data_IF_689967447490
#
_entry.id   IF_689967447490
#
_cell.length_a   1.000
_cell.length_b   1.000
_cell.length_c   1.000
_cell.angle_alpha   90.00
_cell.angle_beta   90.00
_cell.angle_gamma   90.00
#
_symmetry.space_group_name_H-M   'P 1'
#
loop_
_entity.id
_entity.type
_entity.pdbx_description
1 polymer ?
#
# COMPACT_ATOMS: atom_id res chain seq x y z
N UNK A 1 -26.14 -2.75 -6.05
CA UNK A 1 -25.61 -2.67 -6.65
C UNK A 1 -24.84 -2.11 -6.11
N UNK A 2 -24.29 -2.35 -5.75
CA UNK A 2 -23.41 -1.84 -5.48
C UNK A 2 -22.11 -1.37 -6.06
N UNK A 3 -22.17 -1.85 -7.07
CA UNK A 3 -20.36 -2.19 -8.01
C UNK A 3 -20.14 -0.85 -8.30
N UNK A 4 -21.47 0.14 -7.96
CA UNK A 4 -20.81 1.81 -8.12
C UNK A 4 -19.66 1.87 -7.73
N UNK A 5 -19.14 1.80 -6.73
CA UNK A 5 -18.25 2.01 -5.64
C UNK A 5 -16.84 0.97 -6.46
N UNK A 6 -16.86 0.52 -7.19
CA UNK A 6 -16.04 -0.27 -7.97
C UNK A 6 -15.26 0.31 -9.41
N UNK A 7 -16.42 1.03 -9.95
CA UNK A 7 -16.12 1.84 -11.31
C UNK A 7 -15.58 3.11 -10.70
N UNK A 8 -15.61 3.57 -9.52
CA UNK A 8 -14.93 4.81 -9.78
C UNK A 8 -13.56 4.75 -9.00
N UNK A 9 -13.06 3.87 -8.58
CA UNK A 9 -11.69 3.34 -8.62
C UNK A 9 -10.63 2.77 -9.91
N UNK A 10 -9.74 3.41 -10.52
CA UNK A 10 -9.18 2.79 -11.33
C UNK A 10 -8.21 1.67 -11.04
N UNK A 11 -8.01 1.42 -9.43
CA UNK A 11 -7.39 0.31 -9.09
C UNK A 11 -8.21 -1.41 -9.43
N UNK A 12 -7.79 -2.29 -9.88
CA UNK A 12 -7.79 -3.26 -10.60
C UNK A 12 -7.67 -4.18 -9.04
N UNK A 13 -6.52 -4.38 -8.78
CA UNK A 13 -6.31 -5.37 -7.64
C UNK A 13 -5.38 -4.88 -6.83
N UNK A 14 -4.98 -5.07 -5.89
CA UNK A 14 -6.06 -6.01 -5.36
C UNK A 14 -7.33 -5.29 -4.56
N UNK A 15 -8.57 -6.19 -5.16
CA UNK A 15 -9.85 -6.00 -4.75
C UNK A 15 -10.44 -4.76 -3.87
N UNK A 16 -10.96 -3.90 -4.37
CA UNK A 16 -11.67 -2.93 -3.58
C UNK A 16 -12.84 -3.15 -2.66
N UNK A 17 -12.68 -2.44 -1.31
CA UNK A 17 -13.67 -3.07 -0.78
C UNK A 17 -14.53 -1.98 -0.64
N UNK A 18 -15.54 -1.88 0.27
CA UNK A 18 -16.63 -0.70 0.50
C UNK A 18 -16.23 -0.55 1.59
N UNK A 19 -16.87 1.19 1.87
CA UNK A 19 -16.15 2.18 3.14
C UNK A 19 -17.10 1.04 4.59
N UNK A 20 -17.84 0.27 4.05
CA UNK A 20 -18.77 0.15 5.26
C UNK A 20 -17.51 -1.37 5.74
N UNK A 21 -17.33 -2.16 5.05
CA UNK A 21 -16.04 -3.25 4.81
C UNK A 21 -14.79 -2.99 5.59
N UNK A 22 -14.48 -1.63 5.40
CA UNK A 22 -13.20 -1.48 5.45
C UNK A 22 -13.35 -0.99 6.87
N UNK A 23 -14.30 0.46 6.90
CA UNK A 23 -14.62 0.57 8.58
C UNK A 23 -14.61 -1.04 9.55
N UNK A 24 -15.26 -1.63 9.06
CA UNK A 24 -15.04 -2.65 10.07
C UNK A 24 -13.77 -3.75 10.04
N UNK A 25 -13.31 -3.68 9.30
CA UNK A 25 -11.84 -4.15 9.06
C UNK A 25 -10.62 -3.34 10.09
N UNK A 26 -11.01 -1.95 10.17
CA UNK A 26 -10.16 -1.10 10.82
C UNK A 26 -10.64 -0.98 12.29
N UNK A 27 -11.55 -1.48 12.75
CA UNK A 27 -12.50 -1.30 14.13
C UNK A 27 -11.32 -2.24 14.90
N UNK A 28 -11.07 -3.37 14.14
CA UNK A 28 -10.35 -4.56 14.70
C UNK A 28 -8.73 -4.23 14.87
N UNK A 29 -8.40 -3.11 14.62
CA UNK A 29 -7.04 -2.78 14.75
C UNK A 29 -7.18 -1.79 16.07
N UNK A 30 -6.28 -1.94 17.08
CA UNK A 30 -6.11 -1.03 18.46
C UNK A 30 -5.15 0.31 17.74
N UNK A 31 -5.77 1.18 16.73
CA UNK A 31 -4.98 2.57 16.78
C UNK A 31 -6.22 3.08 16.75
N UNK A 32 -6.58 4.61 16.79
CA UNK A 32 -7.12 5.62 17.06
C UNK A 32 -7.27 6.22 15.42
N UNK A 33 -8.27 6.47 15.46
CA UNK A 33 -8.60 6.74 13.65
C UNK A 33 -7.47 8.33 13.33
N UNK A 34 -6.92 9.25 14.34
CA UNK A 34 -5.91 9.85 13.82
C UNK A 34 -4.15 9.55 13.00
N UNK A 35 -4.68 7.90 13.93
CA UNK A 35 -3.20 7.43 13.50
C UNK A 35 -3.76 6.65 12.05
N UNK A 36 -4.58 6.21 11.88
CA UNK A 36 -4.87 5.94 10.75
C UNK A 36 -4.85 6.83 9.08
N UNK A 37 -5.44 8.40 9.58
CA UNK A 37 -5.35 9.72 8.61
C UNK A 37 -3.89 9.86 8.70
N UNK A 38 -3.11 9.72 9.84
CA UNK A 38 -1.42 10.00 9.78
C UNK A 38 -0.96 8.86 8.79
N UNK A 39 -0.87 7.41 9.08
CA UNK A 39 -0.55 6.46 8.36
C UNK A 39 -0.80 7.01 6.83
N UNK A 40 -2.32 6.95 6.32
CA UNK A 40 -2.60 7.54 5.31
C UNK A 40 -1.71 8.10 4.31
N UNK A 41 -1.46 9.26 5.34
CA UNK A 41 -0.73 10.87 4.27
C UNK A 41 0.63 10.11 4.24
N UNK A 42 0.74 9.52 5.17
CA UNK A 42 2.29 9.11 4.67
C UNK A 42 3.14 8.20 3.69
N UNK A 43 1.18 7.07 3.56
CA UNK A 43 1.33 6.26 2.29
C UNK A 43 1.52 7.26 1.32
N UNK A 44 0.47 8.15 1.11
CA UNK A 44 0.15 8.97 -0.19
C UNK A 44 1.59 9.47 -0.10
N UNK A 45 1.74 10.14 0.60
CA UNK A 45 3.14 11.11 0.13
C UNK A 45 4.18 10.54 -0.13
N UNK A 46 4.35 9.49 0.18
CA UNK A 46 5.57 7.94 0.45
C UNK A 46 5.89 7.81 -1.28
N UNK A 47 4.23 7.37 -1.26
CA UNK A 47 4.39 6.71 -2.82
C UNK A 47 4.32 7.74 -3.91
N UNK A 48 4.04 8.95 -4.07
CA UNK A 48 4.59 10.54 -4.56
C UNK A 48 5.63 10.83 -4.70
N UNK A 49 6.08 10.61 -3.56
CA UNK A 49 7.63 11.04 -3.82
C UNK A 49 8.76 10.25 -4.24
N UNK A 50 8.33 9.28 -3.81
CA UNK A 50 9.78 7.67 -4.18
C UNK A 50 9.16 7.31 -5.38
N UNK A 51 7.32 7.02 -5.65
CA UNK A 51 7.08 6.37 -7.11
C UNK A 51 7.10 4.85 -6.47
N UNK A 52 8.17 4.14 -5.99
CA UNK A 52 7.84 2.91 -5.57
C UNK A 52 8.99 2.77 -3.46
N UNK A 53 8.35 2.67 -2.86
CA UNK A 53 9.12 1.99 -1.82
C UNK A 53 8.76 1.15 -1.28
N UNK A 54 9.21 -0.10 -0.60
CA UNK A 54 9.36 -1.34 0.07
C UNK A 54 8.32 -1.02 1.40
N UNK A 55 7.38 -1.54 1.98
CA UNK A 55 6.53 -1.75 3.11
C UNK A 55 7.66 -1.57 4.16
N UNK A 56 8.51 -2.35 4.39
CA UNK A 56 10.06 -2.17 5.23
C UNK A 56 10.35 -0.69 5.26
N UNK A 57 10.69 -0.27 4.59
CA UNK A 57 11.38 0.94 5.01
C UNK A 57 10.41 2.03 4.84
N UNK A 58 9.40 2.39 4.08
CA UNK A 58 7.98 2.76 4.87
C UNK A 58 7.49 2.86 6.11
N UNK A 59 7.47 1.79 6.74
CA UNK A 59 7.55 1.20 8.24
C UNK A 59 8.95 1.99 9.24
N UNK A 60 10.22 2.24 8.53
CA UNK A 60 11.12 2.57 9.19
C UNK A 60 11.15 3.58 9.35
N UNK A 61 10.99 4.42 7.92
CA UNK A 61 10.57 5.80 8.19
C UNK A 61 9.56 6.29 9.32
N UNK A 62 8.84 5.69 8.99
CA UNK A 62 7.14 6.92 9.54
C UNK A 62 7.84 6.23 11.56
N UNK A 63 8.19 5.02 12.05
CA UNK A 63 8.45 4.72 13.17
C UNK A 63 9.37 5.88 13.59
N UNK A 64 10.95 6.10 12.48
CA UNK A 64 11.92 7.20 13.41
C UNK A 64 11.24 8.31 13.28
N UNK A 65 10.07 8.72 13.29
CA UNK A 65 9.75 9.99 13.12
C UNK A 65 8.63 9.95 13.95
N UNK A 66 7.98 9.11 13.94
CA UNK A 66 7.04 8.76 15.75
C UNK A 66 7.31 7.30 16.37
N UNK A 67 8.32 7.73 17.29
CA UNK A 67 8.73 5.89 17.89
C UNK A 67 7.76 5.21 18.35
N UNK A 68 6.52 6.14 18.89
CA UNK A 68 5.73 5.16 19.86
C UNK A 68 4.25 5.22 19.02
N UNK A 69 4.08 5.79 17.85
CA UNK A 69 3.18 5.62 17.32
C UNK A 69 1.84 4.36 17.50
N UNK A 70 3.20 3.36 16.85
CA UNK A 70 1.81 1.80 16.84
C UNK A 70 3.47 0.71 16.60
N UNK A 71 3.20 -0.41 17.13
CA UNK A 71 3.57 -1.99 16.63
C UNK A 71 3.91 -2.49 15.46
N UNK A 72 4.88 -2.94 15.30
CA UNK A 72 4.88 -3.59 13.91
C UNK A 72 3.44 -4.17 13.26
N UNK A 73 3.47 -5.02 14.20
CA UNK A 73 1.78 -5.81 14.31
C UNK A 73 0.86 -4.98 13.78
N UNK A 74 0.79 -3.99 14.49
CA UNK A 74 -0.44 -2.93 14.16
C UNK A 74 -0.26 -2.06 12.56
N UNK A 75 1.08 -1.96 12.76
CA UNK A 75 1.57 -1.04 10.97
C UNK A 75 1.17 -2.35 10.01
N UNK A 76 1.35 -3.55 10.37
CA UNK A 76 0.88 -5.01 9.18
C UNK A 76 -0.40 -4.83 9.23
N UNK A 77 -1.39 -4.87 10.40
CA UNK A 77 -2.99 -4.64 10.58
C UNK A 77 -3.41 -3.87 9.32
N UNK A 78 -3.06 -2.82 9.31
CA UNK A 78 -3.21 -1.37 8.82
C UNK A 78 -3.12 -1.23 7.16
N UNK A 79 -1.82 -2.10 7.12
CA UNK A 79 -1.45 -2.00 5.26
C UNK A 79 -2.05 -3.27 4.85
N UNK A 80 -2.89 -4.09 5.66
CA UNK A 80 -3.44 -4.80 4.86
C UNK A 80 -4.96 -4.57 4.48
N UNK A 81 -5.28 -3.84 5.30
CA UNK A 81 -6.85 -3.29 4.64
C UNK A 81 -6.47 -2.00 3.78
N UNK A 82 -5.48 -1.41 4.35
CA UNK A 82 -4.74 -0.10 3.22
C UNK A 82 -5.22 0.00 1.64
N UNK A 83 -4.61 -1.15 2.05
CA UNK A 83 -4.35 -2.78 -0.16
C UNK A 83 -5.59 -2.02 -0.28
N UNK A 84 -6.91 -2.30 -0.01
CA UNK A 84 -8.07 -2.84 -0.52
C UNK A 84 -8.64 -1.45 -0.51
N UNK A 85 -8.36 -0.18 0.28
CA UNK A 85 -8.71 0.95 -0.26
C UNK A 85 -8.97 1.76 -2.06
N UNK A 86 -9.12 2.43 -2.08
CA UNK A 86 -9.23 3.08 -2.94
C UNK A 86 -8.36 4.31 -3.00
N UNK A 87 -7.29 4.66 -2.86
CA UNK A 87 -6.10 5.34 -3.12
C UNK A 87 -5.29 5.80 -4.01
N UNK A 88 -4.59 6.84 -3.93
CA UNK A 88 -3.78 7.01 -5.36
C UNK A 88 -2.03 5.89 -5.40
N UNK A 89 -2.23 5.21 -5.01
CA UNK A 89 -1.59 3.99 -4.47
C UNK A 89 -1.96 2.78 -4.61
N UNK A 90 -0.68 1.80 -5.03
CA UNK A 90 -1.16 0.52 -5.03
C UNK A 90 -0.31 -0.35 -3.96
N UNK A 91 -0.23 -1.27 -3.11
CA UNK A 91 0.08 -2.00 -2.36
C UNK A 91 -0.32 -3.34 -2.52
N UNK A 92 1.40 -3.61 -3.16
CA UNK A 92 1.67 -5.19 -4.25
C UNK A 92 2.51 -5.57 -3.83
N UNK A 93 2.85 -6.86 -3.60
CA UNK A 93 3.95 -7.77 -3.79
C UNK A 93 4.59 -8.25 -5.05
N UNK A 94 5.70 -8.89 -5.38
CA UNK A 94 5.53 -9.00 -6.75
C UNK A 94 5.06 -11.05 -7.28
N UNK A 95 4.90 -11.21 -6.12
CA UNK A 95 3.43 -12.36 -6.25
C UNK A 95 2.52 -12.18 -6.86
N UNK A 96 2.27 -10.53 -6.88
CA UNK A 96 0.53 -10.11 -7.51
C UNK A 96 0.86 -9.60 -9.12
N UNK A 97 1.96 -8.59 -8.86
CA UNK A 97 2.07 -7.97 -9.96
C UNK A 97 2.75 -8.87 -10.84
N UNK A 98 3.43 -10.14 -11.15
CA UNK A 98 4.12 -11.32 -12.01
C UNK A 98 3.73 -12.36 -12.18
N UNK A 99 3.21 -12.91 -13.54
CA UNK A 99 3.22 -14.43 -13.22
C UNK A 99 4.35 -15.01 -12.96
N UNK A 100 5.61 -14.76 -13.23
CA UNK A 100 6.67 -15.77 -12.96
C UNK A 100 7.08 -14.83 -11.65
N UNK A 101 6.76 -14.25 -11.20
CA UNK A 101 7.55 -13.97 -9.71
C UNK A 101 7.04 -14.83 -8.72
N UNK A 102 7.87 -14.80 -7.37
CA UNK A 102 7.31 -15.81 -6.94
C UNK A 102 6.32 -16.29 -5.41
N UNK A 103 6.14 -17.25 -4.95
CA UNK A 103 4.81 -18.10 -5.25
C UNK A 103 4.35 -17.03 -3.77
N UNK A 104 5.05 -16.71 -3.09
CA UNK A 104 4.22 -15.36 -2.10
C UNK A 104 5.42 -14.17 -1.85
N UNK A 105 5.06 -13.71 -0.70
CA UNK A 105 5.53 -11.99 -0.39
C UNK A 105 5.50 -12.26 0.62
N UNK A 106 6.55 -11.81 1.78
CA UNK A 106 6.31 -11.58 3.18
C UNK A 106 5.71 -10.04 3.16
N UNK A 107 4.23 -9.60 3.99
CA UNK A 107 3.63 -8.43 3.79
C UNK A 107 4.97 -7.34 3.52
N UNK A 108 5.89 -7.32 4.62
CA UNK A 108 6.66 -6.39 4.34
C UNK A 108 7.52 -5.92 3.30
N UNK A 109 7.98 -6.92 2.51
CA UNK A 109 8.21 -6.50 1.08
C UNK A 109 7.39 -6.54 0.35
N UNK A 110 6.09 -6.12 0.19
CA UNK A 110 5.23 -5.87 -0.82
C UNK A 110 5.56 -4.29 -0.82
N UNK A 111 5.27 -3.68 -2.03
CA UNK A 111 5.91 -2.37 -2.39
C UNK A 111 4.90 -1.33 -2.11
N UNK A 112 4.67 -0.03 -1.91
CA UNK A 112 3.84 1.00 -2.03
C UNK A 112 4.12 1.53 -3.78
N UNK A 113 3.57 1.77 -4.00
CA UNK A 113 3.42 2.14 -5.77
C UNK A 113 2.55 3.03 -6.08
N UNK A 114 3.41 4.75 -6.75
CA UNK A 114 2.34 5.04 -7.30
C UNK A 114 1.48 4.35 -7.93
N UNK A 115 0.29 4.40 -8.21
CA UNK A 115 -0.90 4.85 -9.42
C UNK A 115 -0.83 4.94 -10.67
N UNK A 116 0.37 6.03 -11.04
CA UNK A 116 0.68 6.17 -11.86
C UNK A 116 1.38 5.58 -12.90
N UNK A 117 2.26 4.65 -12.23
CA UNK A 117 3.14 3.83 -12.80
C UNK A 117 2.99 2.64 -13.02
N UNK A 118 1.56 2.50 -12.90
CA UNK A 118 1.25 0.94 -13.00
C UNK A 118 -0.24 1.20 -14.22
N UNK A 119 -0.83 2.20 -13.93
CA UNK A 119 -1.97 2.60 -15.06
C UNK A 119 -1.49 3.22 -16.11
N UNK A 120 -0.20 3.65 -15.83
CA UNK A 120 0.08 3.51 -17.06
C UNK A 120 0.67 2.63 -18.12
N UNK A 121 1.77 1.79 -17.55
CA UNK A 121 2.31 0.48 -17.80
C UNK A 121 2.68 -0.11 -16.76
N UNK A 122 2.64 -1.86 -16.61
CA UNK A 122 3.75 -2.23 -16.02
C UNK A 122 5.41 -1.96 -16.35
N UNK A 123 5.52 -1.68 -17.47
CA UNK A 123 7.04 -1.16 -17.68
C UNK A 123 7.30 -0.03 -16.98
N UNK A 124 6.61 1.11 -17.06
CA UNK A 124 7.05 2.34 -15.99
C UNK A 124 7.43 1.75 -14.90
N UNK A 125 6.87 0.95 -14.35
CA UNK A 125 6.63 0.12 -12.54
C UNK A 125 7.94 -0.11 -12.77
N UNK A 126 8.28 -1.19 -13.80
CA UNK A 126 9.40 -2.07 -13.73
C UNK A 126 10.75 -1.20 -13.55
N UNK A 127 10.68 -0.33 -14.85
CA UNK A 127 12.02 0.81 -14.55
C UNK A 127 12.29 1.57 -13.66
N UNK A 128 11.30 2.08 -13.20
CA UNK A 128 11.49 3.12 -12.12
C UNK A 128 12.04 2.26 -10.67
N UNK A 129 11.60 0.69 -10.53
CA UNK A 129 11.70 0.27 -9.96
C UNK A 129 13.04 -0.42 -10.33
N UNK A 130 13.74 -0.92 -10.89
CA UNK A 130 15.27 -0.83 -11.19
C UNK A 130 15.91 0.27 -10.63
N UNK A 131 15.77 1.45 -10.76
CA UNK A 131 16.58 2.81 -10.40
C UNK A 131 16.56 2.54 -9.22
N UNK A 132 15.61 1.93 -8.37
CA UNK A 132 14.55 2.95 -7.12
C UNK A 132 15.05 2.09 -6.26
N UNK A 133 15.21 1.12 -6.41
CA UNK A 133 15.54 -0.35 -5.67
C UNK A 133 16.37 -1.19 -5.97
N UNK A 134 16.64 -1.87 -7.07
CA UNK A 134 17.63 -2.94 -7.40
C UNK A 134 18.98 -2.22 -7.84
N UNK A 135 19.30 -1.09 -7.95
CA UNK A 135 20.31 -0.53 -8.53
C UNK A 135 21.31 -0.36 -6.96
N UNK A 136 20.23 -0.02 -5.77
CA UNK A 136 21.11 0.30 -4.36
C UNK A 136 21.14 -1.21 -3.56
#
# INVERSE_FOLDING_TARGET
MTAENNTQCGKEWPETYSRRVLNQMYRAIPLKDSTFRLLRKYFNALANLYGVVPLRQAYKIIIDQNPKLMTLDEFLAFSEVARHECEDYYLLGLDELYIDGPDSVDPLDRELIDIALIDESLDCYAEYRKDRIETT
#
